data_IF_385332628906
#
_entry.id   IF_385332628906
#
_cell.length_a   1.000
_cell.length_b   1.000
_cell.length_c   1.000
_cell.angle_alpha   90.00
_cell.angle_beta   90.00
_cell.angle_gamma   90.00
#
_symmetry.space_group_name_H-M   'P 1'
#
loop_
_entity.id
_entity.type
_entity.pdbx_description
1 polymer ?
#
# COMPACT_ATOMS: atom_id res chain seq x y z
N UNK A 1 -8.60 6.87 22.52
CA UNK A 1 -7.21 6.41 22.50
C UNK A 1 -6.64 8.47 21.10
N UNK A 2 -5.78 9.16 21.80
CA UNK A 2 -5.67 10.71 21.13
C UNK A 2 -4.90 9.92 19.89
N UNK A 3 -5.48 10.41 18.58
CA UNK A 3 -4.78 10.43 17.26
C UNK A 3 -3.67 11.36 17.46
N UNK A 4 -2.68 10.21 17.13
CA UNK A 4 -1.26 11.13 17.19
C UNK A 4 -1.55 12.49 16.02
N UNK A 5 -1.45 14.10 16.63
CA UNK A 5 -1.10 15.25 15.56
C UNK A 5 -0.39 14.75 14.65
N UNK A 6 0.20 13.67 13.95
CA UNK A 6 1.54 13.70 13.48
C UNK A 6 1.32 12.36 12.18
N UNK A 7 1.97 13.05 11.14
CA UNK A 7 2.11 11.84 9.96
C UNK A 7 2.29 10.68 10.48
N UNK A 8 2.05 9.68 9.62
CA UNK A 8 2.32 8.02 10.02
C UNK A 8 2.37 7.47 8.52
N UNK A 9 3.72 6.88 8.17
CA UNK A 9 4.06 6.30 7.70
C UNK A 9 3.89 4.94 7.83
N UNK A 10 3.94 3.90 6.66
CA UNK A 10 3.78 2.25 7.00
C UNK A 10 5.08 2.17 6.41
N UNK A 11 6.15 2.29 7.35
CA UNK A 11 7.68 2.35 7.69
C UNK A 11 7.91 0.90 7.43
N UNK A 12 7.85 -0.19 8.47
CA UNK A 12 8.23 -1.22 8.28
C UNK A 12 7.81 -2.40 7.13
N UNK A 13 6.25 -1.62 6.86
CA UNK A 13 6.11 -2.68 5.36
C UNK A 13 6.51 -1.78 4.21
N UNK A 14 6.95 -1.12 3.99
CA UNK A 14 7.64 -0.07 2.84
C UNK A 14 9.13 -0.53 2.96
N UNK A 15 9.98 -0.91 4.32
CA UNK A 15 11.52 -1.51 4.45
C UNK A 15 11.16 -2.79 3.98
N UNK A 16 10.38 -3.96 3.77
CA UNK A 16 10.06 -4.86 3.72
C UNK A 16 9.79 -4.96 2.05
N UNK A 17 9.04 -4.48 1.54
CA UNK A 17 8.85 -3.71 -0.12
C UNK A 17 10.26 -3.72 -0.69
N UNK A 18 11.76 -2.76 -0.32
CA UNK A 18 12.55 -2.54 -0.34
C UNK A 18 13.43 -3.71 -0.45
N UNK A 19 13.37 -4.89 0.01
CA UNK A 19 14.17 -5.99 0.41
C UNK A 19 13.99 -6.74 -1.52
N UNK A 20 12.42 -6.65 -1.78
CA UNK A 20 12.10 -7.30 -2.88
C UNK A 20 12.95 -6.89 -4.29
N UNK A 21 12.95 -7.59 -5.22
CA UNK A 21 13.64 -7.18 -6.42
C UNK A 21 13.29 -6.47 -7.67
N UNK A 22 11.91 -7.77 -7.84
CA UNK A 22 10.75 -7.17 -9.06
C UNK A 22 10.11 -6.18 -9.09
N UNK A 23 10.00 -5.28 -9.77
CA UNK A 23 8.89 -4.38 -10.45
C UNK A 23 7.58 -4.77 -10.11
N UNK A 24 6.73 -3.87 -8.91
CA UNK A 24 5.29 -3.96 -8.86
C UNK A 24 3.96 -2.90 -9.00
N UNK A 25 3.26 -2.90 -9.30
CA UNK A 25 2.01 -2.07 -8.78
C UNK A 25 1.62 -2.42 -7.24
N UNK A 26 1.49 -1.31 -6.70
CA UNK A 26 0.88 -0.87 -5.84
C UNK A 26 -0.12 -0.05 -5.80
N UNK A 27 -1.39 -0.65 -5.43
CA UNK A 27 -2.67 -0.14 -4.92
C UNK A 27 -2.32 0.39 -3.41
N UNK A 28 -2.12 1.62 -3.26
CA UNK A 28 -1.83 2.47 -2.14
C UNK A 28 -2.71 3.10 -1.22
N UNK A 29 -2.62 3.12 -0.49
CA UNK A 29 -3.48 4.26 0.75
C UNK A 29 -3.24 5.73 0.09
N UNK A 30 -3.73 6.50 -0.12
CA UNK A 30 -3.43 7.74 -0.72
C UNK A 30 -2.20 8.79 0.39
N UNK A 31 -2.64 8.98 1.27
CA UNK A 31 -1.49 9.71 2.11
C UNK A 31 -0.19 8.37 2.38
N UNK A 32 0.18 7.80 2.10
CA UNK A 32 1.58 6.55 1.56
C UNK A 32 2.03 7.13 0.26
N UNK A 33 1.76 7.62 -0.83
CA UNK A 33 2.09 7.11 -2.12
C UNK A 33 3.57 7.42 -1.95
N UNK A 34 3.44 9.04 -1.64
CA UNK A 34 4.66 9.52 -1.96
C UNK A 34 5.82 9.69 -1.09
N UNK A 35 5.29 8.46 0.35
CA UNK A 35 6.43 7.72 1.20
C UNK A 35 6.97 6.19 0.16
N UNK A 36 6.43 5.78 -0.34
CA UNK A 36 6.22 4.62 -1.29
C UNK A 36 7.29 5.14 -2.65
N UNK A 37 6.77 5.87 -3.16
CA UNK A 37 7.78 6.67 -3.92
C UNK A 37 8.86 7.32 -3.91
N UNK A 38 9.31 7.70 -2.41
CA UNK A 38 10.75 8.36 -2.16
C UNK A 38 11.31 7.15 -1.74
N UNK A 39 10.84 6.00 -1.33
CA UNK A 39 11.65 4.81 -0.68
C UNK A 39 11.50 3.42 -2.09
N UNK A 40 11.12 3.85 -3.26
CA UNK A 40 11.08 2.28 -3.59
C UNK A 40 10.58 3.01 -5.53
N UNK A 41 10.24 3.86 -5.66
CA UNK A 41 10.15 4.38 -6.96
C UNK A 41 11.82 4.09 -7.54
N UNK A 42 11.73 3.88 -9.03
CA UNK A 42 10.60 3.78 -10.03
C UNK A 42 10.08 2.13 -10.02
N UNK A 43 10.91 1.21 -8.92
CA UNK A 43 10.68 -0.05 -8.79
C UNK A 43 8.92 -0.34 -8.64
N UNK A 44 8.61 -0.03 -7.69
CA UNK A 44 7.10 0.49 -7.26
C UNK A 44 6.58 1.39 -7.91
N UNK A 45 5.33 0.92 -8.19
CA UNK A 45 4.92 2.12 -9.13
C UNK A 45 3.41 1.99 -8.00
N UNK A 46 3.11 3.72 -7.69
CA UNK A 46 2.17 3.86 -6.88
C UNK A 46 0.58 3.87 -7.84
N UNK A 47 -0.60 3.40 -6.97
CA UNK A 47 -2.11 3.40 -7.71
C UNK A 47 -2.05 5.57 -7.96
N UNK A 48 -2.06 5.75 -6.62
CA UNK A 48 -2.53 7.34 -6.34
C UNK A 48 -1.36 8.22 -5.15
N UNK A 49 -1.12 9.33 -5.50
CA UNK A 49 -0.41 10.16 -4.29
C UNK A 49 -0.96 11.57 -4.04
N UNK A 50 -0.28 12.25 -3.07
CA UNK A 50 -0.85 13.63 -3.01
C UNK A 50 -0.74 14.62 -4.05
N UNK A 51 0.25 14.18 -5.44
CA UNK A 51 0.24 15.31 -6.55
C UNK A 51 -1.14 14.83 -7.34
N UNK A 52 -1.91 14.62 -7.14
CA UNK A 52 -3.56 14.33 -7.50
C UNK A 52 -3.81 15.26 -8.24
N UNK A 53 -3.72 16.58 -7.96
CA UNK A 53 -4.55 17.66 -8.99
C UNK A 53 -3.86 18.20 -10.40
N UNK A 54 -2.05 17.31 -9.67
CA UNK A 54 -1.17 18.01 -11.14
C UNK A 54 -0.76 16.80 -12.05
N UNK A 55 -1.19 15.54 -11.41
CA UNK A 55 -0.57 14.14 -12.09
C UNK A 55 -1.62 13.19 -12.48
N UNK A 56 -2.86 13.16 -11.82
CA UNK A 56 -3.57 12.43 -12.09
C UNK A 56 -4.60 12.62 -12.96
N UNK A 57 -5.33 11.88 -13.60
CA UNK A 57 -6.67 12.48 -14.16
C UNK A 57 -7.58 12.18 -13.22
N UNK A 58 -8.72 12.75 -13.02
CA UNK A 58 -9.59 12.86 -12.08
C UNK A 58 -10.70 11.61 -12.17
N UNK A 59 -10.68 10.60 -13.25
CA UNK A 59 -11.04 9.25 -13.22
C UNK A 59 -10.24 8.41 -12.31
N UNK A 60 -8.63 8.39 -12.12
CA UNK A 60 -8.00 7.60 -11.37
C UNK A 60 -8.25 8.16 -9.73
N UNK A 61 -8.24 9.78 -9.69
CA UNK A 61 -8.93 9.28 -8.13
C UNK A 61 -9.72 8.88 -7.71
N UNK A 62 -11.22 9.35 -8.25
CA UNK A 62 -12.37 8.56 -8.30
C UNK A 62 -12.21 6.98 -7.70
N UNK A 63 -11.31 6.68 -8.89
CA UNK A 63 -10.81 4.54 -8.60
C UNK A 63 -9.94 4.99 -7.15
N UNK A 64 -9.00 5.21 -6.92
CA UNK A 64 -8.54 5.65 -5.92
C UNK A 64 -9.19 5.79 -4.38
N UNK A 65 -9.69 6.47 -4.11
CA UNK A 65 -10.91 6.84 -3.36
C UNK A 65 -12.02 5.59 -3.69
N UNK A 66 -12.66 4.78 -4.61
CA UNK A 66 -13.90 3.86 -4.55
C UNK A 66 -12.84 2.22 -3.88
N UNK A 67 -11.69 2.19 -4.27
CA UNK A 67 -10.86 1.70 -3.77
C UNK A 67 -10.93 1.83 -2.13
N UNK A 68 -10.16 2.97 -1.53
CA UNK A 68 -10.21 3.10 -0.11
C UNK A 68 -11.44 2.97 0.61
N UNK A 69 -12.36 2.95 0.48
CA UNK A 69 -13.58 3.43 0.89
C UNK A 69 -14.70 2.26 0.17
N UNK A 70 -14.44 0.89 -0.24
CA UNK A 70 -15.26 0.11 -0.50
C UNK A 70 -16.50 0.47 -1.42
N UNK A 71 -16.20 1.36 -2.13
CA UNK A 71 -17.41 1.92 -2.80
C UNK A 71 -17.60 1.51 -4.31
N UNK A 72 -18.55 1.28 -4.60
CA UNK A 72 -18.53 0.57 -6.66
C UNK A 72 -18.28 0.76 -6.90
N UNK A 73 -18.08 -0.35 -7.83
CA UNK A 73 -16.18 -0.57 -8.29
C UNK A 73 -14.51 -0.33 -7.78
N UNK A 74 -14.79 -0.15 -6.33
CA UNK A 74 -13.30 -0.56 -5.57
C UNK A 74 -12.44 -1.61 -6.01
N UNK A 75 -12.76 -2.78 -6.74
CA UNK A 75 -11.91 -3.59 -7.24
C UNK A 75 -11.25 -2.96 -8.84
N UNK A 76 -11.31 -2.04 -9.07
CA UNK A 76 -10.90 -2.13 -10.63
C UNK A 76 -9.03 -1.90 -10.05
N UNK A 77 -8.80 -0.90 -9.72
CA UNK A 77 -7.28 -0.30 -9.57
C UNK A 77 -6.74 -2.33 -9.16
N UNK A 78 -7.21 -3.06 -8.54
CA UNK A 78 -6.42 -4.33 -8.30
C UNK A 78 -7.00 -5.31 -10.04
N UNK A 79 -8.19 -5.27 -10.59
CA UNK A 79 -8.38 -6.07 -11.71
C UNK A 79 -8.22 -5.57 -13.36
N UNK A 80 -8.52 -4.46 -12.98
CA UNK A 80 -8.07 -3.79 -14.36
C UNK A 80 -7.03 -3.24 -14.45
N UNK A 81 -6.69 -2.15 -13.70
CA UNK A 81 -5.83 -1.80 -13.65
C UNK A 81 -4.29 -2.82 -13.84
N UNK A 82 -4.66 -4.03 -12.85
CA UNK A 82 -3.42 -4.89 -12.60
C UNK A 82 -2.39 -4.66 -11.58
N UNK A 83 -3.13 -4.51 -10.52
CA UNK A 83 -2.12 -4.40 -9.42
C UNK A 83 -1.46 -5.39 -8.86
N UNK A 84 -0.60 -5.66 -8.33
CA UNK A 84 0.41 -6.39 -7.67
C UNK A 84 0.31 -7.01 -6.52
N UNK A 85 0.06 -5.87 -6.07
CA UNK A 85 0.35 -5.14 -4.50
C UNK A 85 -0.84 -4.48 -3.80
N UNK A 86 -1.21 -4.23 -2.90
CA UNK A 86 -2.01 -3.50 -2.05
C UNK A 86 -1.93 -3.30 -0.18
N UNK A 87 -1.23 -2.00 -0.27
CA UNK A 87 -0.77 -1.26 1.47
C UNK A 87 -1.83 -0.49 1.47
N UNK A 88 -3.07 -1.00 2.25
CA UNK A 88 -4.10 -0.02 3.40
C UNK A 88 -3.85 -0.28 4.37
N UNK A 89 -4.88 0.88 4.60
CA UNK A 89 -4.77 1.29 6.48
C UNK A 89 -6.12 -0.17 6.81
N UNK A 90 -5.70 -0.65 8.36
CA UNK A 90 -6.80 -1.28 8.30
C UNK A 90 -8.05 -0.66 9.11
N UNK A 91 -8.09 0.22 9.66
CA UNK A 91 -9.12 1.41 9.97
C UNK A 91 -10.23 1.84 8.83
N UNK A 92 -9.87 1.34 7.46
CA UNK A 92 -10.13 1.42 5.92
C UNK A 92 -11.22 0.23 5.58
N UNK A 93 -12.42 0.57 4.99
CA UNK A 93 -12.81 -0.62 4.13
C UNK A 93 -12.11 -1.53 3.31
N UNK A 94 -11.62 -1.01 2.78
CA UNK A 94 -10.02 -1.79 1.95
C UNK A 94 -9.71 -3.17 1.91
N UNK A 95 -9.30 -2.88 3.35
CA UNK A 95 -8.58 -3.93 4.19
C UNK A 95 -9.55 -5.05 4.36
N UNK A 96 -10.74 -5.16 4.88
CA UNK A 96 -11.75 -6.15 4.80
C UNK A 96 -12.25 -6.79 3.93
N UNK A 97 -12.24 -5.93 2.53
CA UNK A 97 -12.49 -6.03 1.33
C UNK A 97 -11.38 -6.96 0.63
N UNK A 98 -10.25 -6.95 0.57
CA UNK A 98 -9.02 -7.18 0.52
C UNK A 98 -8.67 -8.86 1.14
N UNK A 99 -9.63 -8.78 2.24
CA UNK A 99 -9.49 -10.25 3.02
C UNK A 99 -10.65 -11.00 2.69
N UNK A 100 -10.98 -10.86 1.96
CA UNK A 100 -12.55 -11.41 1.23
C UNK A 100 -12.17 -11.51 0.01
N UNK A 101 -11.07 -11.21 -0.81
CA UNK A 101 -10.94 -11.19 -2.23
C UNK A 101 -10.82 -12.60 -2.21
N UNK A 102 -11.14 -13.01 -3.58
CA UNK A 102 -10.27 -14.26 -4.11
C UNK A 102 -9.11 -14.18 -4.76
N UNK A 103 -7.81 -14.55 -4.66
CA UNK A 103 -6.37 -14.09 -5.38
C UNK A 103 -5.21 -13.28 -4.76
N UNK A 104 -6.05 -12.72 -3.64
CA UNK A 104 -5.23 -12.00 -2.57
C UNK A 104 -5.16 -12.58 -1.50
N UNK A 105 -3.71 -12.86 -1.05
CA UNK A 105 -2.90 -12.74 0.35
C UNK A 105 -2.87 -12.02 1.31
N UNK A 106 -2.90 -11.62 2.47
CA UNK A 106 -2.73 -11.40 3.10
C UNK A 106 -1.03 -11.30 4.17
N UNK A 107 -0.34 -11.06 3.06
CA UNK A 107 1.47 -11.27 3.11
C UNK A 107 2.41 -10.45 4.73
N UNK A 108 1.41 -9.25 4.86
CA UNK A 108 2.08 -8.43 6.18
C UNK A 108 1.04 -8.13 6.84
N UNK A 109 1.02 -7.42 8.05
CA UNK A 109 0.30 -6.84 9.15
C UNK A 109 0.49 -6.61 10.40
N UNK A 110 0.85 -5.11 10.48
CA UNK A 110 0.78 -4.31 11.66
C UNK A 110 0.00 -3.74 12.16
N UNK A 111 0.21 -2.42 13.46
CA UNK A 111 -0.52 -1.70 14.14
C UNK A 111 -1.22 -0.38 13.16
N UNK A 112 -0.50 -0.87 11.85
CA UNK A 112 -0.26 0.66 10.78
C UNK A 112 -1.28 0.33 9.49
N UNK A 113 -1.26 -1.03 9.36
CA UNK A 113 -0.89 -1.40 7.89
C UNK A 113 -1.41 -2.46 7.40
N UNK A 114 -2.27 -2.96 6.72
CA UNK A 114 -2.03 -4.48 5.67
C UNK A 114 -1.51 -4.37 4.45
N UNK A 115 -0.59 -5.11 4.43
CA UNK A 115 0.21 -5.47 2.54
C UNK A 115 -0.64 -7.18 2.68
N UNK A 116 -1.01 -6.64 1.01
CA UNK A 116 -1.75 -7.98 0.91
C UNK A 116 -1.19 -8.14 -0.55
N UNK A 117 -1.09 -9.46 -1.30
CA UNK A 117 0.13 -9.70 -2.47
C UNK A 117 -1.33 -10.03 -3.53
N UNK A 118 -1.37 -10.12 -4.91
CA UNK A 118 -2.12 -10.74 -6.14
C UNK A 118 -1.64 -12.15 -5.56
N UNK A 119 -2.17 -13.22 -5.61
CA UNK A 119 -1.74 -14.89 -6.09
C UNK A 119 -0.48 -15.16 -7.36
N UNK A 120 -1.09 -14.41 -8.17
CA UNK A 120 0.05 -14.20 -9.23
C UNK A 120 0.99 -13.14 -9.60
N UNK A 121 1.22 -12.79 -8.62
CA UNK A 121 2.60 -11.69 -8.20
C UNK A 121 3.36 -11.99 -7.81
N UNK A 122 4.92 -12.42 -8.40
CA UNK A 122 6.05 -12.48 -8.30
C UNK A 122 6.62 -11.68 -7.29
N UNK A 123 6.66 -10.56 -6.53
CA UNK A 123 6.88 -10.14 -5.85
C UNK A 123 6.29 -10.27 -4.57
N UNK A 124 4.78 -10.95 -4.06
CA UNK A 124 4.05 -11.58 -3.44
C UNK A 124 4.66 -13.05 -2.77
N UNK A 125 5.25 -13.83 -4.14
CA UNK A 125 6.29 -15.04 -3.66
C UNK A 125 7.44 -14.41 -2.79
N UNK A 126 8.31 -13.30 -3.34
CA UNK A 126 9.28 -13.21 -2.64
C UNK A 126 9.13 -12.56 -1.57
N UNK A 127 7.95 -11.92 -1.22
CA UNK A 127 7.77 -11.28 0.47
C UNK A 127 7.18 -12.45 1.70
N UNK A 128 7.20 -13.99 1.10
CA UNK A 128 7.14 -14.73 1.68
C UNK A 128 8.44 -14.81 2.48
N UNK A 129 9.28 -14.50 2.06
CA UNK A 129 11.06 -15.04 2.42
C UNK A 129 11.50 -13.87 2.93
N UNK A 130 10.57 -12.83 3.15
CA UNK A 130 11.31 -11.33 3.34
C UNK A 130 10.83 -11.33 5.22
N UNK A 131 11.82 -11.30 5.97
CA UNK A 131 11.40 -10.95 7.32
C UNK A 131 11.59 -9.37 7.93
N UNK A 132 10.30 -9.31 8.19
CA UNK A 132 10.00 -7.63 8.61
C UNK A 132 11.12 -7.15 9.75
N UNK A 133 11.80 -5.98 9.95
CA UNK A 133 12.54 -5.50 10.50
C UNK A 133 12.22 -4.85 11.63
N UNK A 134 12.01 -5.45 12.71
CA UNK A 134 11.77 -5.14 14.28
C UNK A 134 12.53 -4.03 14.72
N UNK A 135 13.41 -3.66 14.45
CA UNK A 135 13.81 -2.72 14.61
C UNK A 135 13.27 -1.03 14.06
N UNK A 136 12.94 -1.05 13.16
CA UNK A 136 11.77 0.07 12.28
C UNK A 136 10.71 -0.17 13.09
N UNK A 137 9.90 1.40 13.56
CA UNK A 137 8.77 0.85 14.27
C UNK A 137 7.62 1.12 12.58
N UNK A 138 6.29 0.49 13.35
CA UNK A 138 5.34 0.47 12.09
C UNK A 138 5.18 1.33 11.64
N UNK A 139 4.92 2.42 12.57
CA UNK A 139 4.13 3.69 11.39
C UNK A 139 4.80 5.23 11.78
N UNK A 140 6.81 4.60 11.61
CA UNK A 140 7.81 5.65 11.10
C UNK A 140 7.90 6.11 12.74
N UNK A 141 7.02 6.30 13.80
CA UNK A 141 7.40 7.36 14.86
C UNK A 141 9.03 7.15 15.47
N UNK A 142 9.34 8.56 15.33
CA UNK A 142 10.50 8.51 15.86
C UNK A 142 11.77 8.42 14.77
N UNK A 143 11.52 8.16 13.56
CA UNK A 143 12.08 7.95 12.48
C UNK A 143 12.35 9.73 11.78
N UNK A 144 13.51 10.32 11.22
CA UNK A 144 13.34 11.33 10.88
C UNK A 144 13.04 10.78 9.44
N UNK A 145 12.80 12.13 8.62
CA UNK A 145 12.31 12.31 7.01
C UNK A 145 12.60 13.64 6.52
N UNK A 146 13.40 13.39 5.64
CA UNK A 146 13.93 14.61 4.88
C UNK A 146 12.85 15.69 4.47
#
# INVERSE_FOLDING_TARGET
MTSPTGFTAPARAVAMLAETRSPAKLAVEFNWGEYVIWHLGPRIQVSLDGRRETVYAEQVYQEGLAFMFGRKGWNSILDERGADLALVRRDFPAYNLLKLKPGWTLVYEDDTCGLFASDASSVGTELKYVTPRGDIPDNGAGLFFP
#
